data_IF_078774206128
#
_entry.id   IF_078774206128
#
_cell.length_a   1.000
_cell.length_b   1.000
_cell.length_c   1.000
_cell.angle_alpha   90.00
_cell.angle_beta   90.00
_cell.angle_gamma   90.00
#
_symmetry.space_group_name_H-M   'P 1'
#
loop_
_entity.id
_entity.type
_entity.pdbx_description
1 polymer ?
#
# COMPACT_ATOMS: atom_id res chain seq x y z
N UNK A 1 8.49 14.78 -16.11
CA UNK A 1 8.41 13.26 -15.62
C UNK A 1 7.20 13.72 -14.47
N UNK A 2 5.95 12.33 -14.98
CA UNK A 2 4.75 12.85 -13.87
C UNK A 2 4.68 11.80 -12.75
N UNK A 3 4.87 12.02 -11.81
CA UNK A 3 4.94 11.54 -10.55
C UNK A 3 3.24 11.22 -10.12
N UNK A 4 2.94 11.62 -10.16
CA UNK A 4 1.28 11.12 -9.83
C UNK A 4 0.17 12.16 -10.23
N UNK A 5 -1.12 11.46 -10.65
CA UNK A 5 -2.40 12.06 -11.42
C UNK A 5 -3.25 11.87 -10.83
N UNK A 6 -4.25 12.94 -10.22
CA UNK A 6 -5.19 12.91 -9.43
C UNK A 6 -6.21 13.06 -10.64
N UNK A 7 -7.48 12.26 -10.57
CA UNK A 7 -8.38 12.44 -12.13
C UNK A 7 -10.02 11.24 -11.05
N UNK A 8 -10.48 11.36 -12.85
CA UNK A 8 -11.98 10.59 -12.43
C UNK A 8 -11.58 9.60 -13.77
N UNK A 9 -12.02 8.09 -13.64
CA UNK A 9 -12.00 7.42 -14.64
C UNK A 9 -13.18 7.56 -15.17
N UNK A 10 -12.54 7.87 -16.57
CA UNK A 10 -13.58 7.89 -17.83
C UNK A 10 -13.71 6.55 -18.59
N UNK A 11 -12.51 5.73 -18.54
CA UNK A 11 -13.05 3.96 -19.21
C UNK A 11 -11.92 3.16 -18.57
N UNK A 12 -12.16 1.82 -18.77
CA UNK A 12 -11.41 0.86 -18.37
C UNK A 12 -11.22 0.17 -19.53
N UNK A 13 -10.21 -0.33 -19.82
CA UNK A 13 -9.65 -1.22 -20.81
C UNK A 13 -8.84 -2.42 -20.10
N UNK A 14 -8.56 -3.41 -20.68
CA UNK A 14 -7.65 -4.65 -20.19
C UNK A 14 -6.65 -4.97 -19.67
N UNK A 15 -5.71 -3.86 -20.14
CA UNK A 15 -4.60 -3.82 -19.05
C UNK A 15 -4.37 -2.00 -18.57
N UNK A 16 -5.15 -1.19 -18.74
CA UNK A 16 -5.44 0.47 -18.75
C UNK A 16 -6.36 1.09 -18.38
N UNK A 17 -6.48 2.26 -18.13
CA UNK A 17 -7.86 2.98 -17.79
C UNK A 17 -7.41 4.09 -18.44
N UNK A 18 -8.17 4.89 -19.68
CA UNK A 18 -8.20 6.51 -19.30
C UNK A 18 -9.05 7.09 -18.02
N UNK A 19 -8.10 8.41 -17.60
CA UNK A 19 -8.13 9.02 -16.47
C UNK A 19 -8.52 10.27 -17.38
N UNK A 20 -9.63 10.85 -16.90
CA UNK A 20 -9.79 12.36 -17.16
C UNK A 20 -9.45 13.36 -16.16
N UNK A 21 -8.35 14.56 -16.26
CA UNK A 21 -7.99 15.09 -15.52
C UNK A 21 -7.91 16.29 -15.86
N UNK A 22 -8.90 17.20 -15.72
CA UNK A 22 -9.44 18.32 -16.27
C UNK A 22 -9.54 18.21 -17.62
N UNK A 23 -10.27 17.71 -18.21
CA UNK A 23 -10.30 17.47 -19.71
C UNK A 23 -9.14 16.76 -20.53
N UNK A 24 -7.93 16.44 -19.93
CA UNK A 24 -7.54 15.53 -20.54
C UNK A 24 -7.30 14.64 -20.46
N UNK A 25 -7.50 13.56 -20.79
CA UNK A 25 -7.19 12.01 -21.46
C UNK A 25 -6.10 11.43 -21.19
N UNK A 26 -5.37 10.69 -19.77
CA UNK A 26 -4.41 10.08 -19.70
C UNK A 26 -4.75 8.60 -19.81
N UNK A 27 -3.96 7.86 -20.99
CA UNK A 27 -4.05 6.60 -20.83
C UNK A 27 -2.75 5.75 -19.39
N UNK A 28 -3.46 5.04 -18.22
CA UNK A 28 -2.30 5.02 -17.85
C UNK A 28 -2.52 3.41 -17.28
N UNK A 29 -1.68 2.59 -17.62
CA UNK A 29 -1.58 0.93 -17.38
C UNK A 29 -1.41 0.52 -15.86
N UNK A 30 -2.42 -0.36 -15.82
CA UNK A 30 -2.38 -0.85 -14.09
C UNK A 30 -2.66 -2.02 -13.74
N UNK A 31 -2.13 -2.77 -12.62
CA UNK A 31 -2.17 -4.11 -13.10
C UNK A 31 -3.31 -5.49 -12.58
N UNK A 32 -4.42 -4.23 -11.95
CA UNK A 32 -5.77 -4.95 -12.10
C UNK A 32 -6.56 -3.01 -12.12
N UNK A 33 -6.92 -2.94 -13.47
CA UNK A 33 -7.69 -2.16 -13.94
C UNK A 33 -9.38 -1.75 -13.63
N UNK A 34 -9.57 -3.47 -13.61
CA UNK A 34 -10.60 -3.72 -12.64
C UNK A 34 -11.14 -3.49 -11.38
N UNK A 35 -10.35 -3.50 -10.27
CA UNK A 35 -10.68 -2.74 -9.11
C UNK A 35 -11.19 -1.66 -8.91
N UNK A 36 -11.60 -0.70 -10.54
CA UNK A 36 -11.83 0.96 -10.54
C UNK A 36 -13.26 0.71 -11.15
N UNK A 37 -14.02 1.30 -11.08
CA UNK A 37 -14.97 1.86 -11.48
C UNK A 37 -15.33 3.19 -12.45
N UNK A 38 -15.71 3.17 -13.90
CA UNK A 38 -15.90 4.59 -14.55
C UNK A 38 -16.68 5.37 -13.45
N UNK A 39 -15.93 6.67 -13.54
CA UNK A 39 -16.72 7.85 -12.82
C UNK A 39 -15.91 7.62 -11.16
N UNK A 40 -15.08 6.63 -10.80
CA UNK A 40 -14.37 6.93 -9.81
C UNK A 40 -13.42 8.44 -9.53
N UNK A 41 -13.26 9.00 -8.21
CA UNK A 41 -11.82 9.74 -8.36
C UNK A 41 -10.91 8.75 -7.58
N UNK A 42 -9.68 9.54 -8.49
CA UNK A 42 -8.55 7.95 -7.93
C UNK A 42 -7.53 9.29 -7.68
N UNK A 43 -6.47 8.44 -7.29
CA UNK A 43 -5.04 9.47 -7.00
C UNK A 43 -4.17 8.40 -7.38
N UNK A 44 -3.13 8.56 -8.40
CA UNK A 44 -2.14 7.49 -8.80
C UNK A 44 -0.72 7.57 -8.73
N UNK A 45 -0.24 7.63 -8.40
CA UNK A 45 1.34 6.93 -8.45
C UNK A 45 1.87 6.61 -9.59
N UNK A 46 2.50 7.29 -10.35
CA UNK A 46 3.21 7.51 -11.73
C UNK A 46 4.76 6.94 -11.68
N UNK A 47 4.59 5.82 -12.61
CA UNK A 47 6.29 5.74 -13.16
C UNK A 47 5.71 5.81 -14.54
N UNK A 48 6.88 7.41 -15.47
CA UNK A 48 6.40 7.23 -16.94
C UNK A 48 7.87 7.16 -17.31
N UNK A 49 7.61 5.78 -18.21
CA UNK A 49 8.16 5.27 -19.24
C UNK A 49 8.88 6.47 -20.65
N UNK A 50 9.82 6.51 -20.79
CA UNK A 50 9.75 7.37 -21.90
C UNK A 50 11.06 6.75 -22.76
N UNK A 51 10.64 6.13 -24.36
CA UNK A 51 11.51 5.47 -24.82
C UNK A 51 11.34 6.64 -26.21
N UNK A 52 12.36 5.77 -27.50
CA UNK A 52 12.38 6.91 -28.82
C UNK A 52 10.80 6.75 -29.80
N UNK A 53 10.11 5.70 -29.27
CA UNK A 53 9.03 5.15 -30.00
C UNK A 53 7.65 5.64 -29.18
N UNK A 54 8.40 5.98 -27.94
CA UNK A 54 6.83 6.03 -27.11
C UNK A 54 6.86 6.02 -25.69
N UNK A 55 5.70 7.09 -25.25
CA UNK A 55 5.43 7.95 -23.78
C UNK A 55 4.64 6.78 -22.91
N UNK A 56 4.85 6.03 -21.80
CA UNK A 56 4.10 5.15 -21.49
C UNK A 56 3.79 5.25 -20.20
N UNK A 57 2.68 5.49 -19.28
CA UNK A 57 2.50 5.80 -17.91
C UNK A 57 1.85 4.64 -17.00
N UNK A 58 2.74 4.10 -16.20
CA UNK A 58 1.98 2.89 -15.43
C UNK A 58 1.84 3.71 -13.98
N UNK A 59 0.56 3.13 -14.01
CA UNK A 59 -0.01 4.17 -12.48
C UNK A 59 -0.43 2.66 -11.14
N UNK A 60 -0.02 3.04 -10.01
CA UNK A 60 -0.33 2.42 -9.14
C UNK A 60 -1.37 3.42 -8.02
N UNK A 61 -1.95 2.66 -7.52
CA UNK A 61 -2.78 3.26 -6.59
C UNK A 61 -2.29 2.96 -4.72
N UNK A 62 -1.37 2.41 -4.78
CA UNK A 62 -0.95 1.93 -3.30
C UNK A 62 0.71 2.43 -3.53
N UNK A 63 1.59 3.40 -2.73
CA UNK A 63 2.68 3.56 -2.39
C UNK A 63 3.60 2.89 -2.55
N UNK A 64 3.28 1.57 -1.83
CA UNK A 64 4.07 0.29 -1.42
C UNK A 64 4.19 -0.74 -3.04
N UNK A 65 2.87 -0.93 -3.92
CA UNK A 65 3.22 -1.14 -5.33
C UNK A 65 4.23 -0.34 -6.09
N UNK A 66 4.26 1.22 -6.18
CA UNK A 66 4.94 1.88 -7.08
C UNK A 66 6.41 1.20 -6.15
N UNK A 67 6.72 1.65 -4.91
CA UNK A 67 8.33 1.27 -4.64
C UNK A 67 8.18 -0.03 -4.96
N UNK A 68 8.06 -0.60 -5.01
CA UNK A 68 8.32 -2.26 -5.41
C UNK A 68 8.78 -2.86 -6.60
N UNK A 69 7.48 -1.65 -7.00
CA UNK A 69 7.52 -1.81 -8.71
C UNK A 69 9.11 -1.20 -9.33
N UNK A 70 9.44 0.48 -8.44
CA UNK A 70 10.54 1.15 -8.70
C UNK A 70 12.34 -0.35 -8.68
N UNK A 71 12.13 -1.09 -7.53
CA UNK A 71 13.03 -1.65 -7.16
C UNK A 71 13.07 -2.89 -8.13
N UNK A 72 11.76 -3.22 -8.60
CA UNK A 72 12.20 -4.95 -9.70
C UNK A 72 12.13 -4.27 -10.66
N UNK A 73 12.32 -2.94 -11.50
CA UNK A 73 12.79 -2.79 -12.75
C UNK A 73 14.01 -2.44 -12.63
N UNK A 74 14.98 -2.47 -11.99
CA UNK A 74 16.30 -2.27 -11.61
C UNK A 74 17.43 -3.45 -11.79
N UNK A 75 16.09 -4.63 -11.60
CA UNK A 75 16.77 -6.34 -11.76
C UNK A 75 17.06 -6.16 -12.99
N UNK A 76 18.20 -6.91 -13.63
CA UNK A 76 18.33 -7.02 -14.96
C UNK A 76 17.58 -8.29 -15.71
N UNK A 77 17.23 -8.11 -16.31
CA UNK A 77 15.71 -8.75 -17.39
C UNK A 77 14.88 -8.72 -16.95
N UNK A 78 14.33 -7.54 -16.19
CA UNK A 78 13.21 -7.10 -15.87
C UNK A 78 12.69 -6.18 -16.90
N UNK A 79 11.67 -6.18 -16.98
CA UNK A 79 10.89 -4.86 -17.75
C UNK A 79 9.80 -4.30 -16.88
N UNK A 80 9.09 -3.12 -17.59
CA UNK A 80 7.90 -2.21 -17.06
C UNK A 80 6.78 -3.42 -17.21
N UNK A 81 6.81 -4.11 -17.97
CA UNK A 81 5.32 -5.04 -18.29
C UNK A 81 5.03 -6.35 -17.42
N UNK A 82 6.86 -6.79 -17.58
CA UNK A 82 7.22 -8.21 -16.43
C UNK A 82 6.72 -7.71 -15.27
N UNK A 83 6.79 -6.74 -14.39
CA UNK A 83 6.74 -6.11 -13.05
C UNK A 83 4.92 -5.92 -12.91
N UNK A 84 4.43 -5.16 -14.10
CA UNK A 84 3.26 -5.38 -13.79
C UNK A 84 1.98 -6.37 -14.22
N UNK A 85 2.79 -7.46 -14.55
CA UNK A 85 2.09 -8.75 -14.37
C UNK A 85 2.34 -9.95 -13.40
N UNK A 86 3.70 -9.40 -12.86
CA UNK A 86 4.09 -10.10 -11.49
C UNK A 86 3.13 -9.41 -10.34
N UNK A 87 2.71 -8.10 -10.78
CA UNK A 87 2.02 -7.94 -9.41
C UNK A 87 -0.22 -7.84 -9.84
N UNK A 88 -0.04 -8.10 -10.93
CA UNK A 88 -1.50 -8.70 -11.65
C UNK A 88 -1.82 -9.81 -10.70
N UNK A 89 -0.66 -10.96 -11.02
CA UNK A 89 -0.86 -12.20 -10.14
C UNK A 89 -0.24 -12.40 -8.86
N UNK A 90 0.24 -11.26 -8.12
CA UNK A 90 0.33 -11.18 -6.44
C UNK A 90 0.38 -10.11 -6.03
N UNK A 91 0.01 -9.93 -4.56
CA UNK A 91 0.34 -8.39 -4.11
C UNK A 91 1.68 -7.96 -4.43
N UNK A 92 1.59 -6.70 -3.95
CA UNK A 92 3.53 -6.83 -3.43
C UNK A 92 3.90 -6.83 -1.89
N UNK A 93 3.04 -7.33 -0.90
CA UNK A 93 3.53 -7.56 0.49
C UNK A 93 4.05 -9.08 0.18
N UNK A 94 3.07 -10.15 -0.99
CA UNK A 94 2.79 -11.63 -1.07
C UNK A 94 5.09 -11.75 -2.02
N UNK A 95 5.18 -10.58 -2.82
CA UNK A 95 6.18 -10.74 -4.04
C UNK A 95 7.49 -10.00 -2.63
N UNK A 96 7.33 -9.19 -2.12
CA UNK A 96 8.43 -8.50 -1.30
C UNK A 96 8.64 -10.00 0.01
N UNK A 97 7.45 -10.35 0.78
CA UNK A 97 7.72 -11.32 1.70
C UNK A 97 8.91 -12.62 0.78
N UNK A 98 8.10 -13.01 -0.40
CA UNK A 98 8.73 -13.95 -1.03
C UNK A 98 10.33 -14.13 -1.48
N UNK A 99 10.80 -12.95 -1.69
CA UNK A 99 12.16 -11.96 -2.07
C UNK A 99 13.00 -11.99 -0.82
N UNK A 100 12.39 -11.40 0.42
CA UNK A 100 13.27 -11.52 1.55
C UNK A 100 13.21 -13.07 2.12
N UNK A 101 12.62 -13.98 2.25
CA UNK A 101 12.52 -15.18 2.27
C UNK A 101 13.82 -16.23 1.63
N UNK A 102 13.95 -15.45 0.08
CA UNK A 102 14.48 -16.16 -0.64
C UNK A 102 13.67 -17.47 -1.25
N UNK A 103 12.40 -17.35 -1.56
CA UNK A 103 11.37 -18.26 -2.28
C UNK A 103 11.60 -18.23 -3.36
N UNK A 104 12.20 -18.68 -4.08
CA UNK A 104 12.98 -18.93 -5.42
C UNK A 104 11.64 -19.63 -5.95
N UNK A 105 10.93 -20.42 -5.54
CA UNK A 105 9.51 -20.91 -6.30
C UNK A 105 8.43 -20.71 -5.98
N UNK A 106 8.31 -20.03 -5.24
CA UNK A 106 7.44 -18.72 -5.21
C UNK A 106 6.95 -17.83 -6.52
N UNK A 107 8.41 -16.84 -6.46
CA UNK A 107 8.49 -16.50 -7.81
C UNK A 107 8.59 -16.54 -9.38
N UNK A 108 9.21 -17.99 -9.27
CA UNK A 108 9.08 -18.35 -10.79
C UNK A 108 7.58 -18.67 -10.67
N UNK A 109 6.58 -18.75 -10.25
CA UNK A 109 5.08 -19.13 -10.38
C UNK A 109 4.34 -17.64 -11.19
N UNK A 110 5.22 -16.64 -10.61
CA UNK A 110 4.68 -15.08 -11.12
C UNK A 110 4.84 -14.96 -13.00
N UNK A 111 3.91 -14.44 -13.53
CA UNK A 111 3.88 -14.65 -14.52
C UNK A 111 4.80 -13.68 -16.06
N UNK A 112 5.33 -14.59 -16.37
CA UNK A 112 6.41 -13.76 -17.45
C UNK A 112 8.29 -14.24 -16.23
N UNK A 113 8.46 -14.69 -15.59
CA UNK A 113 9.20 -14.73 -14.18
C UNK A 113 9.72 -16.37 -14.31
N UNK A 114 10.59 -16.59 -14.91
CA UNK A 114 11.78 -17.58 -15.11
C UNK A 114 12.56 -17.88 -14.15
N UNK A 115 12.92 -18.85 -14.19
CA UNK A 115 14.26 -19.29 -12.86
C UNK A 115 15.20 -18.33 -12.90
N UNK A 116 16.09 -17.98 -13.69
CA UNK A 116 17.24 -17.46 -13.68
C UNK A 116 16.79 -15.80 -13.32
N UNK A 117 15.57 -15.69 -13.86
CA UNK A 117 15.05 -14.26 -12.89
C UNK A 117 14.67 -14.40 -11.70
N UNK A 118 13.94 -15.24 -11.37
CA UNK A 118 13.71 -15.51 -10.22
C UNK A 118 14.59 -15.41 -9.16
N UNK A 119 15.93 -16.28 -9.53
CA UNK A 119 17.27 -16.16 -8.30
C UNK A 119 17.72 -14.55 -8.45
N UNK A 120 17.89 -14.04 -9.76
CA UNK A 120 18.41 -12.77 -9.82
C UNK A 120 17.83 -11.79 -9.13
N UNK A 121 16.46 -11.34 -9.12
CA UNK A 121 15.48 -10.78 -8.28
C UNK A 121 15.94 -11.21 -6.32
N UNK A 122 16.05 -11.97 -5.67
CA UNK A 122 16.24 -12.69 -4.51
C UNK A 122 17.88 -11.99 -4.49
N UNK A 123 19.12 -12.34 -5.23
CA UNK A 123 20.22 -12.09 -5.72
C UNK A 123 20.28 -10.31 -5.44
N UNK A 124 19.58 -9.45 -5.86
CA UNK A 124 20.03 -7.68 -6.24
C UNK A 124 19.10 -7.46 -4.97
N UNK A 125 18.13 -8.23 -4.60
CA UNK A 125 16.70 -7.08 -3.70
C UNK A 125 16.58 -7.73 -1.98
N UNK A 126 17.19 -9.25 -1.69
CA UNK A 126 17.10 -8.97 -0.33
C UNK A 126 18.12 -8.78 0.32
N UNK A 127 17.12 -8.41 1.54
CA UNK A 127 17.71 -7.38 2.16
C UNK A 127 17.95 -5.93 2.25
N UNK A 128 17.14 -5.19 0.92
CA UNK A 128 17.41 -4.00 0.13
C UNK A 128 16.01 -3.11 0.36
N UNK A 129 15.05 -3.89 -0.06
CA UNK A 129 13.66 -3.60 -0.47
C UNK A 129 13.58 -3.14 1.43
N UNK A 130 13.18 -2.12 1.54
CA UNK A 130 12.81 -0.79 2.60
C UNK A 130 11.06 -1.55 3.07
N UNK A 131 11.40 -2.47 3.66
CA UNK A 131 10.36 -2.06 4.59
C UNK A 131 9.42 -0.57 4.92
N UNK A 132 9.03 -0.03 3.64
CA UNK A 132 7.71 1.33 4.36
C UNK A 132 6.58 0.73 5.63
N UNK A 133 6.90 0.51 6.26
CA UNK A 133 5.93 0.14 7.53
C UNK A 133 4.70 0.86 6.33
N UNK A 134 3.51 -0.40 6.60
CA UNK A 134 2.03 -0.21 5.89
C UNK A 134 2.10 1.28 6.81
N UNK A 135 1.53 2.40 5.81
CA UNK A 135 0.44 2.73 5.75
C UNK A 135 -0.03 2.41 4.53
N UNK A 136 -1.09 1.90 5.27
CA UNK A 136 -2.34 1.01 4.64
C UNK A 136 -3.17 2.37 4.66
N UNK A 137 -4.21 2.40 3.81
CA UNK A 137 -5.17 3.10 2.85
C UNK A 137 -5.64 4.53 4.14
N UNK A 138 -5.10 5.63 3.69
CA UNK A 138 -4.85 7.22 4.50
C UNK A 138 -6.49 7.58 5.38
N UNK A 139 -7.58 6.64 5.00
CA UNK A 139 -8.57 6.41 5.84
C UNK A 139 -8.79 6.25 7.05
N UNK A 140 -8.22 4.37 7.52
CA UNK A 140 -7.87 3.65 8.51
C UNK A 140 -6.84 4.35 9.25
N UNK A 141 -5.71 4.82 8.88
CA UNK A 141 -4.66 4.24 9.64
C UNK A 141 -4.66 5.91 10.77
N UNK A 142 -4.81 6.74 9.87
CA UNK A 142 -5.44 7.83 10.94
C UNK A 142 -6.21 7.56 12.57
N UNK A 143 -6.94 6.49 12.53
CA UNK A 143 -8.03 6.12 13.09
C UNK A 143 -6.97 4.93 14.45
N UNK A 144 -6.00 4.55 13.54
CA UNK A 144 -5.33 3.22 14.41
C UNK A 144 -3.94 4.12 14.99
N UNK A 145 -3.70 5.00 14.44
CA UNK A 145 -2.63 5.60 14.91
C UNK A 145 -3.00 6.36 16.32
N UNK A 146 -4.32 7.64 16.59
CA UNK A 146 -4.76 8.16 17.46
C UNK A 146 -4.84 7.38 18.10
N UNK A 147 -5.58 6.37 18.23
CA UNK A 147 -5.91 5.17 18.98
C UNK A 147 -4.80 4.82 19.92
N UNK A 148 -3.56 4.11 19.12
CA UNK A 148 -2.37 3.76 19.55
C UNK A 148 -1.29 4.70 20.50
N UNK A 149 -0.96 5.83 19.98
CA UNK A 149 -0.73 6.59 20.61
C UNK A 149 -1.31 6.90 21.86
N UNK A 150 -3.00 7.32 22.17
CA UNK A 150 -3.83 7.00 23.40
C UNK A 150 -3.40 6.11 23.72
N UNK A 151 -3.13 5.03 23.81
CA UNK A 151 -2.99 3.55 24.61
C UNK A 151 -1.38 3.47 25.09
N UNK A 152 -0.83 3.92 24.14
CA UNK A 152 0.66 4.15 24.20
C UNK A 152 1.14 5.30 26.00
N UNK A 153 0.34 6.31 25.70
CA UNK A 153 -0.14 7.43 26.98
C UNK A 153 -0.60 6.96 28.12
N UNK A 154 -1.88 6.23 28.09
CA UNK A 154 -2.67 5.62 29.38
C UNK A 154 -1.27 4.46 29.85
N UNK A 155 -0.82 3.58 28.82
CA UNK A 155 0.12 2.78 29.59
C UNK A 155 1.23 3.35 30.36
N UNK A 156 1.78 4.87 29.71
CA UNK A 156 2.54 5.30 30.38
C UNK A 156 2.23 6.40 31.65
N UNK A 157 1.22 6.73 31.91
CA UNK A 157 0.32 7.00 32.91
C UNK A 157 -0.13 5.78 34.20
N UNK A 158 0.71 4.44 33.77
CA UNK A 158 0.65 3.41 34.71
C UNK A 158 0.22 2.37 34.87
N UNK A 159 -1.58 2.43 33.90
CA UNK A 159 -2.42 1.58 33.73
C UNK A 159 -1.61 0.36 33.16
N UNK A 160 -2.41 -0.92 33.79
CA UNK A 160 -1.63 -2.29 33.49
C UNK A 160 -2.53 -2.54 31.96
N UNK A 161 -1.33 -3.41 31.10
CA UNK A 161 -1.60 -3.70 29.88
C UNK A 161 -3.09 -4.76 30.35
N UNK A 162 -3.62 -5.36 30.74
CA UNK A 162 -4.52 -6.50 31.13
C UNK A 162 -5.63 -5.17 31.33
N UNK A 163 -6.13 -3.84 31.75
CA UNK A 163 -6.89 -2.81 31.99
C UNK A 163 -6.89 -2.29 30.58
N UNK A 164 -6.09 -1.98 30.08
CA UNK A 164 -5.84 -1.17 28.24
C UNK A 164 -6.66 -2.23 27.40
N UNK A 165 -6.43 -3.52 27.15
CA UNK A 165 -6.86 -4.48 26.20
C UNK A 165 -8.35 -4.77 26.10
N UNK A 166 -9.14 -4.20 27.12
CA UNK A 166 -10.33 -4.42 27.30
C UNK A 166 -11.04 -2.96 26.80
N UNK A 167 -10.86 -1.74 27.00
CA UNK A 167 -10.89 -0.16 26.66
C UNK A 167 -10.35 -0.05 25.23
N UNK A 168 -9.59 -0.85 24.94
CA UNK A 168 -8.70 -0.82 23.30
C UNK A 168 -9.98 -1.23 22.39
N UNK A 169 -10.47 -2.27 22.87
CA UNK A 169 -11.69 -3.42 22.39
C UNK A 169 -12.68 -1.95 22.09
N UNK A 170 -13.19 -1.51 23.22
CA UNK A 170 -14.56 -0.29 23.35
C UNK A 170 -14.27 0.77 22.23
N UNK A 171 -12.99 1.56 22.47
CA UNK A 171 -13.06 2.47 21.93
C UNK A 171 -12.59 2.34 20.25
N UNK A 172 -12.05 0.95 20.03
CA UNK A 172 -11.99 0.60 18.44
C UNK A 172 -13.07 0.93 17.75
N UNK A 173 -14.58 0.81 18.53
CA UNK A 173 -15.66 0.59 17.72
C UNK A 173 -16.63 1.93 17.97
N UNK A 174 -15.93 3.01 18.27
CA UNK A 174 -16.23 4.45 17.91
C UNK A 174 -15.94 5.50 16.71
N UNK A 175 -16.10 5.72 16.09
CA UNK A 175 -15.42 6.83 14.93
C UNK A 175 -14.82 7.90 14.81
N UNK A 176 -13.72 7.93 14.62
CA UNK A 176 -13.04 9.27 14.60
C UNK A 176 -12.79 10.21 15.62
N UNK A 177 -12.22 9.52 16.28
CA UNK A 177 -11.34 10.18 18.19
C UNK A 177 -10.00 10.90 17.45
N UNK A 178 -9.94 12.30 18.14
CA UNK A 178 -8.54 12.74 17.92
C UNK A 178 -7.67 11.80 19.27
N UNK A 179 -6.12 11.90 19.20
CA UNK A 179 -5.66 11.19 20.25
C UNK A 179 -6.02 11.70 21.71
N UNK A 180 -6.39 12.94 21.96
CA UNK A 180 -6.87 13.72 23.30
C UNK A 180 -8.08 13.18 23.28
N UNK A 181 -8.90 13.03 22.86
CA UNK A 181 -10.30 12.49 22.62
C UNK A 181 -10.26 10.95 23.26
N UNK A 182 -9.69 10.02 22.81
CA UNK A 182 -9.26 9.06 23.09
C UNK A 182 -9.01 8.95 24.39
N UNK A 183 -7.77 9.67 24.79
CA UNK A 183 -7.13 9.55 26.17
C UNK A 183 -8.37 9.78 27.49
N UNK A 184 -9.09 10.84 26.58
CA UNK A 184 -9.76 11.01 27.93
C UNK A 184 -10.91 10.61 28.08
N UNK A 185 -11.67 9.45 26.73
CA UNK A 185 -12.22 8.20 26.57
C UNK A 185 -11.91 7.11 27.62
N UNK A 186 -10.87 7.21 27.67
CA UNK A 186 -9.79 6.26 28.54
C UNK A 186 -9.96 6.34 29.49
N UNK A 187 -9.67 7.39 29.80
CA UNK A 187 -9.45 7.80 31.83
C UNK A 187 -10.74 7.54 32.22
N UNK A 188 -11.73 8.33 31.36
CA UNK A 188 -13.48 7.99 32.07
C UNK A 188 -13.69 6.46 32.14
N UNK A 189 -13.51 5.51 31.52
CA UNK A 189 -13.75 4.26 31.02
C UNK A 189 -12.95 3.53 32.76
N UNK A 190 -11.53 3.82 32.92
CA UNK A 190 -10.82 3.32 33.67
C UNK A 190 -11.39 3.81 35.03
N UNK A 191 -11.73 5.24 35.53
CA UNK A 191 -12.35 5.85 36.55
C UNK A 191 -13.95 4.80 36.56
N UNK A 192 -14.69 4.54 36.10
CA UNK A 192 -15.93 4.22 36.12
C UNK A 192 -15.56 2.46 36.06
N UNK A 193 -14.58 1.78 36.37
CA UNK A 193 -14.35 0.59 36.63
C UNK A 193 -13.63 0.39 37.93
N UNK A 194 -13.07 1.05 38.63
CA UNK A 194 -12.54 1.17 39.71
C UNK A 194 -13.18 1.58 40.68
N UNK A 195 -14.36 2.15 40.32
CA UNK A 195 -16.16 2.17 41.35
C UNK A 195 -15.58 3.53 42.60
N UNK A 196 -15.26 4.93 41.53
CA UNK A 196 -15.18 6.03 42.60
C UNK A 196 -16.56 7.00 41.78
#
# INVERSE_FOLDING_TARGET
MIAFIKGVVYSLENDSIILDHNGMGYRIYLANPFALKIQDEVFLHIYQQVREDAITLFGFLHKEEHDLFLQLINVKGIGAKSVMNMLKGSSANAIVGAIESGDVAFLKKLPGIGAKTASQIVLDLKGKLVHTPQQASSVNVQLNEALSDAMEALKALGYKASELTSIEKALAKEAELSTEAYIRKGLMMLAQRKGV
#
